data_IF_489578081576
#
_entry.id   IF_489578081576
#
_cell.length_a   1.000
_cell.length_b   1.000
_cell.length_c   1.000
_cell.angle_alpha   90.00
_cell.angle_beta   90.00
_cell.angle_gamma   90.00
#
_symmetry.space_group_name_H-M   'P 1'
#
loop_
_entity.id
_entity.type
_entity.pdbx_description
1 polymer ?
#
# COMPACT_ATOMS: atom_id res chain seq x y z
N UNK A 1 -2.09 14.68 -11.08
CA UNK A 1 -2.47 15.82 -10.05
C UNK A 1 -3.12 15.07 -9.00
N UNK A 2 -2.00 14.80 -8.05
CA UNK A 2 -2.27 14.05 -6.76
C UNK A 2 -2.92 15.44 -5.63
N UNK A 3 -4.15 15.06 -4.66
CA UNK A 3 -4.36 16.26 -4.19
C UNK A 3 -3.61 16.64 -2.91
N UNK A 4 -3.06 17.28 -2.63
CA UNK A 4 -1.42 17.92 -1.61
C UNK A 4 -2.90 19.36 -0.76
N UNK A 5 -2.72 18.37 0.54
CA UNK A 5 -3.20 19.39 1.41
C UNK A 5 -2.65 20.94 1.73
N UNK A 6 -3.19 21.45 1.34
CA UNK A 6 -2.86 23.55 1.30
C UNK A 6 -2.52 23.72 2.18
N UNK A 7 -1.25 23.38 3.14
CA UNK A 7 -0.94 24.20 4.29
C UNK A 7 -0.65 25.95 4.05
N UNK A 8 -1.75 26.39 3.74
CA UNK A 8 -1.51 27.86 4.11
C UNK A 8 -1.79 28.44 5.12
N UNK A 9 -1.31 29.88 5.23
CA UNK A 9 -1.60 30.24 6.78
C UNK A 9 -2.72 31.91 6.51
N UNK A 10 -3.36 31.82 7.02
CA UNK A 10 -3.64 33.45 7.17
C UNK A 10 -5.26 33.52 6.81
N UNK A 11 -6.59 32.72 7.49
CA UNK A 11 -8.09 33.26 6.83
C UNK A 11 -8.73 32.86 8.18
N UNK A 12 -9.31 33.74 8.62
CA UNK A 12 -10.37 32.91 9.22
C UNK A 12 -11.38 31.70 9.03
N UNK A 13 -11.32 30.51 10.25
CA UNK A 13 -11.23 29.39 9.63
C UNK A 13 -12.87 29.07 9.61
N UNK A 14 -12.85 28.83 8.35
CA UNK A 14 -14.45 28.96 8.12
C UNK A 14 -15.01 27.31 8.96
N UNK A 15 -15.59 27.38 10.03
CA UNK A 15 -16.25 26.40 10.84
C UNK A 15 -16.99 25.26 9.65
N UNK A 16 -16.11 24.33 9.18
CA UNK A 16 -17.50 23.39 8.71
C UNK A 16 -18.57 23.14 9.30
N UNK A 17 -19.86 23.02 8.58
CA UNK A 17 -20.81 22.73 9.83
C UNK A 17 -21.20 21.32 9.60
N UNK A 18 -21.56 20.79 10.81
CA UNK A 18 -22.24 19.21 10.63
C UNK A 18 -22.81 18.78 9.33
N UNK A 19 -23.43 19.84 9.02
CA UNK A 19 -24.18 19.50 7.80
C UNK A 19 -23.16 19.44 6.46
N UNK A 20 -22.32 20.41 6.33
CA UNK A 20 -21.79 19.98 5.49
C UNK A 20 -20.70 19.45 5.10
N UNK A 21 -20.45 18.63 6.01
CA UNK A 21 -19.87 16.94 6.49
C UNK A 21 -20.51 15.83 6.25
N UNK A 22 -21.97 15.97 6.54
CA UNK A 22 -22.73 14.82 6.36
C UNK A 22 -22.96 14.75 4.72
N UNK A 23 -23.16 16.19 3.92
CA UNK A 23 -23.13 16.35 2.04
C UNK A 23 -22.25 15.54 1.67
N UNK A 24 -20.65 15.91 2.19
CA UNK A 24 -19.59 15.28 1.56
C UNK A 24 -19.83 13.69 2.15
N UNK A 25 -20.29 12.87 3.02
CA UNK A 25 -20.09 11.58 3.56
C UNK A 25 -20.97 11.31 2.03
N UNK A 26 -22.10 11.74 2.07
CA UNK A 26 -22.76 11.16 1.10
C UNK A 26 -22.70 11.15 -0.46
N UNK A 27 -21.51 12.38 -0.90
CA UNK A 27 -20.76 12.10 -1.85
C UNK A 27 -20.25 11.22 -2.72
N UNK A 28 -19.21 11.04 -1.29
CA UNK A 28 -18.01 10.20 -0.76
C UNK A 28 -19.37 9.46 -1.10
N UNK A 29 -19.97 8.27 -0.55
CA UNK A 29 -20.85 7.33 -0.83
C UNK A 29 -21.24 6.78 -2.65
N UNK A 30 -21.61 8.00 -2.99
CA UNK A 30 -22.03 8.47 -4.48
C UNK A 30 -20.88 7.72 -5.00
N UNK A 31 -20.04 7.95 -5.11
CA UNK A 31 -18.52 7.80 -5.71
C UNK A 31 -18.07 6.16 -5.75
N UNK A 32 -18.23 6.07 -4.62
CA UNK A 32 -17.56 4.72 -3.73
C UNK A 32 -18.53 3.83 -4.96
N UNK A 33 -19.91 4.05 -4.64
CA UNK A 33 -21.17 3.10 -5.30
C UNK A 33 -20.61 3.39 -7.15
N UNK A 34 -20.64 4.03 -7.41
CA UNK A 34 -20.08 4.57 -8.73
C UNK A 34 -18.65 3.38 -9.27
N UNK A 35 -18.35 3.63 -8.70
CA UNK A 35 -16.82 2.60 -8.56
C UNK A 35 -16.80 1.15 -8.90
N UNK A 36 -18.29 1.13 -8.31
CA UNK A 36 -18.24 -0.75 -7.53
C UNK A 36 -17.28 -1.16 -6.71
N UNK A 37 -16.99 -0.77 -5.92
CA UNK A 37 -16.55 -0.26 -4.70
C UNK A 37 -16.96 -1.16 -3.49
N UNK A 38 -18.65 -0.96 -3.48
CA UNK A 38 -19.20 -1.57 -2.75
C UNK A 38 -20.28 -2.19 -3.27
N UNK A 39 -21.12 -3.49 -3.38
CA UNK A 39 -22.38 -4.11 -3.74
C UNK A 39 -23.18 -4.25 -2.94
N UNK A 40 -24.69 -3.78 -3.08
CA UNK A 40 -25.82 -3.59 -2.38
C UNK A 40 -25.86 -2.37 -1.58
N UNK A 41 -25.60 -3.27 0.00
CA UNK A 41 -25.89 -2.02 1.13
C UNK A 41 -24.38 -2.20 1.77
N UNK A 42 -23.23 -3.01 1.45
CA UNK A 42 -21.98 -3.04 2.02
C UNK A 42 -21.06 -1.44 2.32
N UNK A 43 -20.17 -2.24 2.55
CA UNK A 43 -18.96 -0.61 3.09
C UNK A 43 -20.11 0.68 4.05
N UNK A 44 -18.74 1.14 4.80
CA UNK A 44 -19.14 1.92 5.78
C UNK A 44 -17.95 3.03 5.60
N UNK A 45 -18.77 4.09 6.14
CA UNK A 45 -17.79 5.43 6.80
C UNK A 45 -17.83 6.22 7.07
N UNK A 46 -16.74 6.95 8.03
CA UNK A 46 -17.32 7.99 9.22
C UNK A 46 -16.35 9.07 8.97
N UNK A 47 -16.56 9.90 9.92
CA UNK A 47 -16.26 11.58 10.27
C UNK A 47 -15.91 11.54 12.33
N UNK A 48 -15.00 12.01 12.25
CA UNK A 48 -14.82 12.16 13.35
C UNK A 48 -15.22 13.66 13.68
N UNK A 49 -15.95 14.12 14.34
CA UNK A 49 -16.42 15.66 14.70
C UNK A 49 -15.62 16.48 16.07
N UNK A 50 -15.39 15.38 16.79
CA UNK A 50 -14.71 15.31 18.40
C UNK A 50 -14.51 13.99 18.81
N UNK A 51 -13.64 14.31 20.50
CA UNK A 51 -13.24 12.80 21.02
C UNK A 51 -15.17 11.89 20.73
N UNK A 52 -16.19 12.59 21.75
CA UNK A 52 -17.27 12.34 21.79
C UNK A 52 -18.65 12.18 20.71
N UNK A 53 -17.92 12.91 19.24
CA UNK A 53 -19.03 12.78 18.35
C UNK A 53 -18.70 12.33 17.33
N UNK A 54 -19.05 11.24 16.84
CA UNK A 54 -18.86 10.72 15.41
C UNK A 54 -19.53 10.21 14.31
N UNK A 55 -19.53 10.75 13.12
CA UNK A 55 -20.36 10.58 12.44
C UNK A 55 -20.27 9.31 11.54
N UNK A 56 -21.40 8.67 11.60
CA UNK A 56 -21.23 7.26 10.36
C UNK A 56 -22.30 7.11 9.28
N UNK A 57 -21.96 6.22 8.59
CA UNK A 57 -22.85 5.81 7.51
C UNK A 57 -24.24 4.82 8.14
N UNK A 58 -25.17 4.56 8.05
CA UNK A 58 -26.62 3.45 8.58
C UNK A 58 -25.94 1.98 7.90
N UNK A 59 -26.43 1.10 8.73
CA UNK A 59 -26.91 -0.42 8.25
C UNK A 59 -27.62 -0.33 7.64
N UNK A 60 -27.24 -1.41 6.35
CA UNK A 60 -28.59 -1.84 5.26
C UNK A 60 -28.82 -0.71 4.62
N UNK A 61 -28.09 0.37 4.00
CA UNK A 61 -28.18 1.22 2.80
C UNK A 61 -27.24 1.33 1.93
N UNK A 62 -27.45 1.18 0.63
CA UNK A 62 -26.73 1.38 -0.42
C UNK A 62 -25.59 2.74 -0.28
N UNK A 63 -24.84 2.85 -0.54
CA UNK A 63 -23.88 3.94 -0.06
C UNK A 63 -24.20 5.12 -1.83
N UNK A 64 -24.75 4.68 -2.19
CA UNK A 64 -25.62 5.58 -3.65
C UNK A 64 -26.33 6.57 -2.97
N UNK A 65 -27.25 6.03 -2.24
CA UNK A 65 -28.79 6.45 -2.33
C UNK A 65 -28.55 6.85 -0.82
N UNK A 66 -27.20 7.50 0.04
CA UNK A 66 -27.26 8.06 0.93
C UNK A 66 -27.84 9.74 1.26
N UNK A 67 -28.40 10.00 2.41
CA UNK A 67 -28.99 11.22 2.04
C UNK A 67 -28.60 12.11 3.70
N UNK A 68 -28.56 13.52 3.56
CA UNK A 68 -27.45 13.53 4.78
C UNK A 68 -28.20 13.21 6.58
N UNK A 69 -29.45 13.43 6.31
CA UNK A 69 -30.53 13.11 7.14
C UNK A 69 -30.53 11.52 7.68
N UNK A 70 -29.62 9.95 7.09
CA UNK A 70 -29.08 8.96 7.30
C UNK A 70 -27.99 8.79 8.06
N UNK A 71 -27.30 9.75 7.95
CA UNK A 71 -25.79 9.81 8.74
C UNK A 71 -26.56 9.61 10.34
N UNK A 72 -25.99 8.87 11.17
CA UNK A 72 -25.84 8.66 12.46
C UNK A 72 -25.15 9.19 13.12
N UNK A 73 -25.20 9.57 14.12
CA UNK A 73 -23.71 9.62 15.47
C UNK A 73 -23.71 9.11 16.17
N UNK A 74 -22.81 8.36 16.85
CA UNK A 74 -22.16 7.98 17.88
C UNK A 74 -21.09 8.45 18.89
N UNK A 75 -21.38 8.21 20.49
CA UNK A 75 -20.19 8.60 21.32
C UNK A 75 -19.19 7.85 21.17
N UNK A 76 -17.86 7.60 21.73
CA UNK A 76 -16.15 7.00 21.55
C UNK A 76 -16.54 5.87 21.79
N UNK A 77 -17.68 5.13 22.23
CA UNK A 77 -17.86 4.06 22.99
C UNK A 77 -18.67 3.23 21.52
N UNK A 78 -18.98 3.77 20.73
CA UNK A 78 -19.53 3.55 19.67
C UNK A 78 -21.38 3.23 19.43
N UNK A 79 -21.62 3.69 21.28
CA UNK A 79 -23.51 3.82 20.98
C UNK A 79 -23.71 5.14 20.23
N UNK A 80 -25.28 4.42 19.54
CA UNK A 80 -25.54 5.80 18.93
C UNK A 80 -26.46 7.23 19.81
N UNK A 81 -26.30 7.89 19.21
CA UNK A 81 -26.84 9.20 20.45
C UNK A 81 -27.74 9.71 19.45
N UNK A 82 -27.56 10.27 18.12
CA UNK A 82 -28.77 10.28 17.27
C UNK A 82 -28.26 9.93 15.66
N UNK A 83 -29.68 10.36 15.48
CA UNK A 83 -29.41 9.63 13.59
C UNK A 83 -30.95 8.39 13.87
N UNK A 84 -31.91 8.65 12.75
CA UNK A 84 -32.95 7.80 12.66
C UNK A 84 -32.97 6.48 12.12
N UNK A 85 -31.68 6.32 11.66
CA UNK A 85 -31.18 4.74 11.14
C UNK A 85 -30.54 4.12 12.22
N UNK A 86 -30.23 2.76 11.92
CA UNK A 86 -29.21 2.15 12.86
C UNK A 86 -27.77 2.08 12.18
N UNK A 87 -27.08 2.87 13.21
CA UNK A 87 -25.58 2.73 13.14
C UNK A 87 -25.25 1.75 12.42
N UNK A 88 -23.75 1.64 11.20
CA UNK A 88 -23.09 0.67 10.99
C UNK A 88 -22.48 -0.45 11.94
N UNK A 89 -23.07 -1.98 11.66
CA UNK A 89 -22.19 -3.02 12.45
C UNK A 89 -20.82 -2.85 13.00
N UNK A 90 -20.06 -2.22 12.03
CA UNK A 90 -18.35 -2.14 11.94
C UNK A 90 -17.75 -0.74 12.81
N UNK A 91 -18.80 0.19 13.36
CA UNK A 91 -18.54 1.08 13.76
C UNK A 91 -16.91 1.04 15.00
N UNK A 92 -17.04 -0.28 15.42
CA UNK A 92 -16.05 -0.76 16.50
C UNK A 92 -14.55 -0.52 15.54
N UNK A 93 -14.75 -1.19 14.50
CA UNK A 93 -13.51 -0.96 13.39
C UNK A 93 -12.89 0.37 13.50
N UNK A 94 -13.49 1.43 13.32
CA UNK A 94 -13.82 2.54 13.27
C UNK A 94 -12.93 3.17 14.31
N UNK A 95 -13.44 3.16 15.67
CA UNK A 95 -13.11 3.10 16.83
C UNK A 95 -11.84 3.25 17.17
N UNK A 96 -11.45 1.90 16.82
CA UNK A 96 -10.18 1.24 17.03
C UNK A 96 -9.05 2.19 16.22
N UNK A 97 -9.77 2.70 15.13
CA UNK A 97 -8.25 3.69 14.48
C UNK A 97 -8.39 4.67 15.18
N UNK A 98 -9.70 5.59 15.14
CA UNK A 98 -9.14 6.70 16.11
C UNK A 98 -8.88 6.98 17.36
N UNK A 99 -8.62 5.67 18.37
CA UNK A 99 -8.48 5.55 19.28
C UNK A 99 -6.65 6.10 19.29
N UNK A 100 -5.92 5.14 18.48
CA UNK A 100 -4.87 4.84 18.32
C UNK A 100 -4.20 6.14 17.29
N UNK A 101 -4.84 7.05 16.51
CA UNK A 101 -4.59 7.96 16.15
C UNK A 101 -5.37 9.33 15.77
N UNK A 102 -5.08 10.37 16.78
CA UNK A 102 -5.66 11.36 16.97
C UNK A 102 -5.26 12.43 15.97
N UNK A 103 -4.70 11.92 14.98
CA UNK A 103 -4.61 12.79 13.05
C UNK A 103 -5.69 12.40 12.51
N UNK A 104 -6.23 11.25 12.69
CA UNK A 104 -7.23 11.06 11.60
C UNK A 104 -8.68 11.49 11.78
N UNK A 105 -9.34 11.97 10.46
CA UNK A 105 -10.80 12.50 11.22
C UNK A 105 -11.66 11.80 10.17
N UNK A 106 -11.46 11.16 9.35
CA UNK A 106 -12.31 9.98 8.35
C UNK A 106 -11.46 8.57 8.16
N UNK A 107 -12.56 7.80 8.22
CA UNK A 107 -12.29 6.36 8.23
C UNK A 107 -13.54 5.76 6.92
N UNK A 108 -12.76 5.14 5.80
CA UNK A 108 -13.76 4.53 4.80
C UNK A 108 -13.22 3.23 4.66
N UNK A 109 -14.60 2.26 5.06
CA UNK A 109 -14.29 0.47 4.95
C UNK A 109 -14.99 0.53 3.28
N UNK A 110 -14.55 -0.08 2.99
CA UNK A 110 -15.22 -0.91 1.35
C UNK A 110 -14.99 -2.11 0.87
N UNK A 111 -14.88 -2.48 -0.42
CA UNK A 111 -14.84 -3.82 -1.03
C UNK A 111 -14.68 -3.58 -2.34
N UNK A 112 -13.63 -2.94 -2.85
CA UNK A 112 -13.25 -2.57 -3.62
C UNK A 112 -12.73 -4.18 -4.70
N UNK A 113 -12.86 -4.29 -5.75
CA UNK A 113 -12.81 -5.84 -6.27
C UNK A 113 -11.31 -6.45 -6.54
N UNK A 114 -10.47 -5.37 -6.86
CA UNK A 114 -9.10 -5.85 -6.93
C UNK A 114 -8.03 -6.43 -5.46
N UNK A 115 -8.57 -5.32 -4.56
CA UNK A 115 -7.74 -5.40 -3.69
C UNK A 115 -8.42 -6.23 -3.16
N UNK A 116 -9.60 -6.07 -3.02
CA UNK A 116 -10.71 -7.56 -2.00
C UNK A 116 -10.22 -8.98 -2.33
N UNK A 117 -9.59 -8.60 -3.85
CA UNK A 117 -8.83 -10.51 -4.38
C UNK A 117 -7.48 -10.58 -3.62
N UNK A 118 -6.76 -9.73 -3.39
CA UNK A 118 -5.79 -10.24 -2.35
C UNK A 118 -6.15 -10.34 -0.97
N UNK A 119 -6.82 -9.42 -0.62
CA UNK A 119 -7.33 -10.22 1.28
C UNK A 119 -8.13 -11.17 0.97
N UNK A 120 -8.82 -11.73 -0.44
CA UNK A 120 -9.40 -13.09 -0.52
C UNK A 120 -7.94 -14.27 -0.17
N UNK A 121 -7.26 -13.71 -1.27
CA UNK A 121 -6.26 -14.29 -1.23
C UNK A 121 -5.00 -14.60 -0.51
N UNK A 122 -5.32 -14.31 1.14
CA UNK A 122 -4.56 -14.26 1.73
C UNK A 122 -2.67 -13.65 1.46
N UNK A 123 -2.88 -13.07 0.29
CA UNK A 123 -1.67 -12.19 0.19
C UNK A 123 -1.27 -10.31 -0.05
N UNK A 124 -0.10 -10.14 0.56
CA UNK A 124 0.20 -8.78 0.67
C UNK A 124 0.33 -7.79 0.04
N UNK A 125 0.27 -6.85 -0.39
CA UNK A 125 0.25 -6.18 -1.47
C UNK A 125 1.95 -5.96 -1.06
N UNK A 126 2.48 -5.58 -2.68
CA UNK A 126 3.96 -5.08 -2.55
C UNK A 126 4.36 -3.75 -2.31
N UNK A 127 5.83 -3.70 -2.17
CA UNK A 127 6.10 -2.50 -1.47
C UNK A 127 7.66 -2.40 -3.01
N UNK A 128 7.67 -0.93 -3.04
CA UNK A 128 8.50 -0.74 -3.87
C UNK A 128 8.41 -1.27 -5.63
N UNK A 129 7.01 -0.91 -6.04
CA UNK A 129 6.48 -1.16 -7.24
C UNK A 129 6.50 -0.39 -8.21
N UNK A 130 5.23 0.65 -7.50
CA UNK A 130 4.60 1.30 -7.81
C UNK A 130 4.52 2.94 -7.25
N UNK A 131 5.38 3.97 -7.95
CA UNK A 131 5.31 4.80 -6.82
C UNK A 131 4.17 5.77 -6.11
N UNK A 132 3.02 5.84 -6.87
CA UNK A 132 1.84 6.68 -6.55
C UNK A 132 1.72 5.68 -5.19
N UNK A 133 1.85 4.47 -5.33
CA UNK A 133 1.33 3.44 -4.10
C UNK A 133 2.65 3.61 -3.10
N UNK A 134 3.63 4.27 -3.45
CA UNK A 134 5.05 4.38 -2.31
C UNK A 134 4.58 5.71 -1.77
N UNK A 135 4.25 6.52 -2.47
CA UNK A 135 3.96 8.18 -1.96
C UNK A 135 2.57 8.36 -1.17
N UNK A 136 1.72 7.88 -1.77
CA UNK A 136 0.09 8.00 -1.33
C UNK A 136 -0.49 6.88 -0.07
N UNK A 137 0.03 5.90 -0.34
CA UNK A 137 -0.22 4.74 0.82
C UNK A 137 0.44 4.93 1.52
N UNK A 138 1.53 4.49 0.92
CA UNK A 138 3.00 3.58 2.15
C UNK A 138 2.64 2.03 2.34
N UNK A 139 2.81 1.72 3.65
CA UNK A 139 3.08 0.05 3.99
C UNK A 139 1.16 -0.08 3.71
N UNK A 140 0.83 -0.99 3.29
CA UNK A 140 -0.10 -2.09 2.98
C UNK A 140 -0.49 -3.15 3.58
N UNK A 141 -1.12 -3.27 4.77
CA UNK A 141 -1.22 -4.14 5.98
C UNK A 141 -1.70 -5.36 5.79
N UNK A 142 -2.14 -6.44 6.27
CA UNK A 142 -3.20 -7.48 6.12
C UNK A 142 -3.45 -8.14 7.52
N UNK A 143 -5.00 -7.90 7.87
CA UNK A 143 -5.16 -8.22 9.45
C UNK A 143 -5.91 -9.54 9.01
N UNK A 144 -5.69 -10.45 9.85
CA UNK A 144 -6.11 -11.94 10.24
C UNK A 144 -7.95 -11.64 9.89
N UNK A 145 -8.13 -12.61 9.36
CA UNK A 145 -10.47 -12.71 8.86
C UNK A 145 -10.44 -12.63 10.54
N UNK A 146 -11.89 -11.92 10.81
CA UNK A 146 -12.58 -11.84 11.70
C UNK A 146 -14.02 -11.71 11.37
N UNK A 147 -15.06 -12.17 11.79
CA UNK A 147 -16.38 -11.81 11.37
C UNK A 147 -16.65 -10.29 11.59
N UNK A 148 -17.31 -10.12 10.48
CA UNK A 148 -17.93 -8.33 10.28
C UNK A 148 -18.88 -8.21 11.65
N UNK A 149 -18.28 -6.85 12.16
CA UNK A 149 -19.44 -6.28 13.26
C UNK A 149 -18.73 -6.80 14.51
N UNK A 150 -18.15 -8.06 15.04
CA UNK A 150 -17.32 -8.60 15.97
C UNK A 150 -16.21 -7.57 16.80
N UNK A 151 -16.59 -7.42 17.65
CA UNK A 151 -15.55 -6.76 18.65
C UNK A 151 -14.28 -6.65 18.27
N UNK A 152 -13.72 -8.01 18.09
CA UNK A 152 -12.63 -8.53 17.52
C UNK A 152 -11.83 -7.89 16.07
N UNK A 153 -12.63 -7.63 15.28
CA UNK A 153 -12.36 -6.48 14.20
C UNK A 153 -11.43 -5.71 14.71
N UNK A 154 -11.38 -4.81 15.30
CA UNK A 154 -10.93 -3.49 15.75
C UNK A 154 -9.07 -4.24 16.45
N UNK A 155 -9.20 -5.16 17.33
CA UNK A 155 -7.95 -5.77 17.81
C UNK A 155 -7.45 -6.33 16.61
N UNK A 156 -7.54 -6.92 15.67
CA UNK A 156 -7.00 -7.68 14.45
C UNK A 156 -5.89 -6.45 13.78
N UNK A 157 -6.71 -5.17 13.81
CA UNK A 157 -5.69 -4.20 13.14
C UNK A 157 -4.94 -3.38 13.99
N UNK A 158 -4.70 -3.25 15.28
CA UNK A 158 -4.39 -2.36 16.24
C UNK A 158 -2.85 -2.75 15.84
N UNK A 159 -2.19 -3.17 15.56
CA UNK A 159 -1.19 -3.95 15.20
C UNK A 159 -0.12 -3.04 14.17
N UNK A 160 -1.18 -2.85 13.24
CA UNK A 160 -1.28 -1.88 12.34
C UNK A 160 -1.34 -0.39 12.04
N UNK A 161 -2.40 -0.31 12.99
CA UNK A 161 -2.99 0.91 12.98
C UNK A 161 -1.96 2.57 12.66
N UNK A 162 -0.45 2.16 13.44
CA UNK A 162 0.25 3.39 13.70
C UNK A 162 1.36 3.65 12.74
N UNK A 163 1.49 2.41 11.73
CA UNK A 163 2.17 2.33 10.67
C UNK A 163 2.00 2.09 9.23
N UNK A 164 0.30 1.88 9.03
CA UNK A 164 -0.14 2.16 8.04
C UNK A 164 -1.09 3.25 7.91
N UNK A 165 -2.02 3.48 6.99
CA UNK A 165 -3.07 4.52 6.61
C UNK A 165 -4.27 3.31 5.71
N UNK A 166 -3.69 2.06 5.01
CA UNK A 166 -4.87 1.25 4.34
C UNK A 166 -4.46 -0.15 5.01
N UNK A 167 -5.83 -0.22 5.63
CA UNK A 167 -5.22 -2.06 5.90
C UNK A 167 -6.15 -3.13 4.75
N UNK A 168 -5.37 -4.26 4.17
CA UNK A 168 -6.61 -5.68 3.92
C UNK A 168 -7.08 -6.64 4.97
N UNK A 169 -8.54 -6.73 5.27
CA UNK A 169 -9.02 -7.33 6.02
C UNK A 169 -9.44 -8.54 5.36
N UNK A 170 -8.84 -9.66 5.71
CA UNK A 170 -8.27 -10.67 5.50
C UNK A 170 -9.86 -11.34 5.14
N UNK A 171 -9.83 -12.25 3.80
CA UNK A 171 -11.15 -12.50 3.19
C UNK A 171 -12.21 -11.71 3.19
N UNK A 172 -12.54 -10.32 3.45
CA UNK A 172 -13.56 -9.21 3.60
C UNK A 172 -13.02 -7.93 2.44
N UNK A 173 -12.33 -6.95 3.01
CA UNK A 173 -12.42 -6.34 2.35
C UNK A 173 -11.32 -5.35 2.60
N UNK A 174 -11.24 -3.75 2.71
CA UNK A 174 -10.30 -2.73 2.87
C UNK A 174 -10.81 -1.62 4.23
N UNK A 175 -9.93 -0.81 4.86
CA UNK A 175 -10.05 0.04 5.35
C UNK A 175 -9.14 1.07 4.95
N UNK A 176 -9.77 1.73 4.81
CA UNK A 176 -8.46 3.61 4.27
C UNK A 176 -8.56 4.70 5.83
N UNK A 177 -8.04 5.47 6.10
CA UNK A 177 -8.04 6.50 6.92
C UNK A 177 -6.94 7.21 6.80
N UNK A 178 -7.54 8.45 6.77
CA UNK A 178 -7.21 10.53 6.89
C UNK A 178 -7.45 10.90 7.43
N UNK A 179 -6.54 12.74 7.30
CA UNK A 179 -7.31 13.95 7.80
C UNK A 179 -8.34 14.24 7.51
N UNK A 180 -9.05 13.68 6.30
CA UNK A 180 -10.32 14.08 5.87
C UNK A 180 -10.76 12.81 4.58
N UNK A 181 -12.33 13.16 4.64
CA UNK A 181 -13.00 12.32 3.71
C UNK A 181 -12.69 12.42 2.42
N UNK A 182 -11.95 13.21 1.70
CA UNK A 182 -11.63 12.94 0.47
C UNK A 182 -10.19 12.30 0.50
N UNK A 183 -8.75 12.12 1.27
CA UNK A 183 -8.05 11.79 1.45
C UNK A 183 -7.91 10.41 2.00
N UNK A 184 -8.67 9.81 2.60
CA UNK A 184 -9.56 8.22 2.93
C UNK A 184 -9.98 7.99 1.65
N UNK A 185 -10.52 8.55 0.80
CA UNK A 185 -11.33 7.89 -0.14
C UNK A 185 -10.35 8.05 -1.30
N UNK A 186 -8.98 9.03 -1.68
CA UNK A 186 -8.06 8.64 -2.48
C UNK A 186 -6.74 7.26 -2.28
N UNK A 187 -7.34 7.13 -1.03
CA UNK A 187 -6.45 6.22 -0.53
C UNK A 187 -7.15 4.22 -0.90
N UNK A 188 -8.66 4.53 -0.67
CA UNK A 188 -9.21 3.70 -1.29
C UNK A 188 -9.39 3.16 -3.07
N UNK A 189 -9.33 4.52 -3.69
CA UNK A 189 -9.07 4.39 -5.17
C UNK A 189 -7.56 4.11 -5.36
N UNK A 190 -6.40 4.20 -4.91
CA UNK A 190 -5.55 4.37 -5.23
C UNK A 190 -5.07 2.77 -4.69
N UNK A 191 -5.47 2.33 -3.66
CA UNK A 191 -5.46 0.75 -3.20
C UNK A 191 -5.49 -0.10 -4.05
N UNK A 192 -6.75 -0.36 -4.78
CA UNK A 192 -7.45 -0.71 -5.72
C UNK A 192 -6.90 -0.66 -7.25
N UNK A 193 -6.41 0.44 -7.65
CA UNK A 193 -5.70 0.81 -8.79
C UNK A 193 -4.72 0.44 -8.88
N UNK A 194 -3.86 -0.02 -7.68
CA UNK A 194 -2.64 -1.02 -7.67
C UNK A 194 -2.67 -2.24 -7.47
N UNK A 195 -3.29 -2.78 -6.88
CA UNK A 195 -4.16 -4.14 -6.75
C UNK A 195 -4.43 -4.41 -8.21
N UNK A 196 -5.35 -3.96 -9.29
CA UNK A 196 -5.12 -4.28 -10.52
C UNK A 196 -4.33 -4.28 -11.53
N UNK A 197 -3.32 -2.99 -11.43
CA UNK A 197 -2.40 -3.02 -12.01
C UNK A 197 -0.95 -4.37 -11.32
N UNK A 198 -1.03 -4.68 -10.36
CA UNK A 198 -0.43 -6.32 -9.91
C UNK A 198 -1.18 -7.59 -10.57
N UNK A 199 -2.30 -7.55 -10.33
CA UNK A 199 -2.71 -8.10 -11.33
C UNK A 199 -2.91 -8.56 -12.85
N UNK A 200 -2.69 -7.37 -13.65
CA UNK A 200 -2.84 -7.13 -15.10
C UNK A 200 -0.67 -7.28 -15.17
N UNK A 201 -0.31 -6.78 -14.62
CA UNK A 201 1.49 -7.44 -14.78
C UNK A 201 1.43 -8.58 -14.43
N UNK A 202 0.98 -9.38 -13.91
CA UNK A 202 1.42 -10.81 -13.75
C UNK A 202 0.99 -11.36 -15.01
N UNK A 203 -0.15 -10.96 -15.67
CA UNK A 203 -0.72 -11.52 -16.77
C UNK A 203 0.32 -11.33 -18.25
N UNK A 204 0.70 -10.05 -18.34
CA UNK A 204 1.75 -9.41 -19.10
C UNK A 204 3.60 -9.70 -19.11
N UNK A 205 3.90 -10.11 -17.63
CA UNK A 205 5.16 -10.62 -17.72
C UNK A 205 5.37 -10.76 -16.23
N UNK A 206 6.90 -10.26 -15.80
CA UNK A 206 7.97 -9.76 -14.32
C UNK A 206 7.44 -8.60 -13.81
N UNK A 207 7.39 -8.23 -12.54
CA UNK A 207 7.24 -7.75 -11.76
C UNK A 207 8.70 -6.87 -11.85
N UNK A 208 9.02 -5.85 -12.36
CA UNK A 208 10.85 -5.05 -12.00
C UNK A 208 10.09 -4.09 -10.57
N UNK A 209 10.90 -4.53 -9.35
CA UNK A 209 10.43 -3.82 -8.31
C UNK A 209 11.73 -2.41 -8.47
N UNK A 210 11.13 -1.33 -7.61
CA UNK A 210 11.96 -0.43 -7.42
C UNK A 210 13.33 -0.50 -6.52
N UNK A 211 14.45 -0.15 -6.81
CA UNK A 211 16.05 -0.25 -6.20
C UNK A 211 15.81 0.64 -4.94
N UNK A 212 17.26 0.93 -3.99
CA UNK A 212 17.04 1.54 -2.58
C UNK A 212 17.20 2.92 -3.06
N UNK A 213 17.93 3.41 -4.19
CA UNK A 213 18.01 5.06 -4.44
C UNK A 213 16.46 5.65 -5.04
N UNK A 214 15.93 4.58 -5.79
CA UNK A 214 14.53 5.07 -6.32
C UNK A 214 13.17 5.50 -5.20
N UNK A 215 13.71 4.28 -3.83
CA UNK A 215 12.86 4.46 -2.93
C UNK A 215 13.14 5.02 -1.90
N UNK A 216 14.06 5.96 -1.49
CA UNK A 216 15.21 6.99 -1.00
C UNK A 216 14.08 8.53 -1.66
N UNK A 217 14.34 8.88 -2.76
CA UNK A 217 13.92 9.32 -3.27
C UNK A 217 12.26 9.61 -3.17
N UNK A 218 11.29 8.57 -3.06
CA UNK A 218 9.71 9.04 -3.23
C UNK A 218 9.63 8.71 -1.28
N UNK A 219 10.68 8.44 -0.91
CA UNK A 219 10.14 8.75 0.96
C UNK A 219 10.38 10.30 1.28
N UNK A 220 11.72 10.69 0.35
CA UNK A 220 12.21 12.31 0.56
C UNK A 220 10.58 12.92 -0.21
N UNK A 221 10.19 13.16 -1.48
CA UNK A 221 8.77 13.22 -1.75
C UNK A 221 8.24 13.10 -1.20
N UNK A 222 7.36 12.13 -0.53
CA UNK A 222 6.75 12.06 0.54
C UNK A 222 6.73 13.04 2.02
N UNK A 223 7.97 13.20 2.25
CA UNK A 223 8.08 14.28 2.78
C UNK A 223 7.50 15.43 3.05
N UNK A 224 8.21 15.88 1.58
CA UNK A 224 7.75 17.27 0.90
C UNK A 224 6.31 17.55 0.98
N UNK A 225 5.32 16.59 0.37
CA UNK A 225 3.96 16.53 0.89
C UNK A 225 3.42 16.93 2.13
N UNK A 226 4.31 16.55 2.73
CA UNK A 226 3.94 16.77 4.69
C UNK A 226 3.15 15.43 5.32
N UNK A 227 3.45 14.40 4.10
CA UNK A 227 3.05 12.73 4.76
C UNK A 227 4.54 12.33 5.07
N UNK A 228 4.03 11.33 6.59
CA UNK A 228 4.94 10.89 7.27
C UNK A 228 4.89 9.33 6.67
N UNK A 229 5.73 8.69 7.26
CA UNK A 229 5.95 6.74 6.48
C UNK A 229 6.91 6.39 7.70
N UNK A 230 6.21 5.75 8.32
CA UNK A 230 7.41 5.11 9.27
C UNK A 230 8.89 4.08 8.41
N UNK A 231 8.80 4.06 7.50
CA UNK A 231 9.95 3.71 6.60
C UNK A 231 11.12 4.46 6.82
N UNK A 232 10.76 5.99 6.78
CA UNK A 232 11.92 7.03 6.94
C UNK A 232 12.78 6.70 8.09
N UNK A 233 12.45 6.47 9.41
CA UNK A 233 12.49 5.78 10.41
C UNK A 233 13.78 4.67 10.89
N UNK A 234 13.47 3.78 9.34
CA UNK A 234 14.00 2.60 9.94
C UNK A 234 15.37 2.50 9.06
N UNK A 235 15.89 3.50 8.35
CA UNK A 235 16.98 3.38 7.55
C UNK A 235 16.91 2.54 6.02
N UNK A 236 17.46 3.25 4.85
CA UNK A 236 17.28 2.58 3.64
C UNK A 236 18.11 1.05 3.54
N UNK A 237 18.69 1.03 4.09
CA UNK A 237 19.27 -0.49 4.17
C UNK A 237 18.56 -1.23 4.74
N UNK A 238 17.13 -1.09 5.63
CA UNK A 238 16.45 -2.23 6.16
C UNK A 238 14.59 -2.25 5.12
N UNK A 239 14.77 -1.54 3.96
CA UNK A 239 14.11 -1.48 2.69
C UNK A 239 14.18 -2.52 2.49
N UNK A 240 12.99 -3.65 2.59
CA UNK A 240 13.16 -4.80 2.01
C UNK A 240 11.90 -4.78 1.33
N UNK A 241 11.73 -4.82 0.21
CA UNK A 241 11.11 -4.92 -1.14
C UNK A 241 10.44 -6.09 -1.81
N UNK A 242 10.82 -7.00 -0.41
CA UNK A 242 10.27 -8.74 -0.94
C UNK A 242 8.95 -8.62 0.00
N UNK A 243 8.13 -9.56 -0.89
CA UNK A 243 6.84 -9.93 -0.08
C UNK A 243 6.42 -11.63 -0.84
N UNK A 244 5.50 -11.75 -0.76
CA UNK A 244 4.59 -12.94 -1.32
C UNK A 244 4.12 -12.81 -2.45
N UNK A 245 3.65 -12.31 -2.86
CA UNK A 245 3.34 -11.73 -4.60
C UNK A 245 4.54 -11.38 -5.07
N UNK A 246 5.68 -11.25 -5.20
CA UNK A 246 6.58 -11.04 -5.58
C UNK A 246 7.52 -12.52 -5.74
N UNK A 247 7.45 -13.03 -5.05
CA UNK A 247 7.87 -14.71 -5.35
C UNK A 247 7.09 -15.65 -5.86
N UNK A 248 5.59 -15.38 -5.73
CA UNK A 248 4.82 -16.41 -6.15
C UNK A 248 4.72 -15.70 -7.93
N UNK A 249 5.26 -14.64 -8.21
CA UNK A 249 5.40 -14.17 -9.70
C UNK A 249 6.26 -13.88 -10.43
N UNK A 250 7.59 -14.56 -9.39
CA UNK A 250 9.00 -14.70 -10.07
C UNK A 250 9.47 -15.87 -9.85
N UNK A 251 9.06 -16.53 -10.79
CA UNK A 251 9.75 -17.65 -11.34
C UNK A 251 10.51 -17.57 -12.54
N UNK A 252 11.63 -17.37 -12.12
CA UNK A 252 12.72 -16.59 -12.96
C UNK A 252 12.76 -15.43 -13.70
N UNK A 253 13.29 -13.90 -13.23
CA UNK A 253 13.18 -12.80 -14.00
C UNK A 253 13.91 -13.32 -15.40
N UNK A 254 12.68 -13.37 -16.28
CA UNK A 254 12.15 -13.38 -17.86
C UNK A 254 11.95 -12.05 -18.10
N UNK A 255 13.14 -10.83 -18.12
CA UNK A 255 12.86 -9.77 -18.77
C UNK A 255 12.76 -9.84 -20.46
N UNK A 256 12.01 -10.12 -20.75
CA UNK A 256 12.07 -10.67 -22.28
C UNK A 256 11.75 -9.44 -23.11
N UNK A 257 11.34 -7.75 -22.51
CA UNK A 257 11.41 -6.82 -22.69
C UNK A 257 12.79 -6.14 -23.29
N UNK A 258 12.72 -5.22 -24.74
CA UNK A 258 14.37 -4.72 -25.10
C UNK A 258 13.67 -3.37 -24.45
N UNK A 259 14.41 -2.59 -24.26
CA UNK A 259 14.58 -0.87 -23.83
C UNK A 259 15.41 0.17 -24.96
N UNK A 260 15.02 1.13 -25.18
CA UNK A 260 15.86 2.00 -25.45
C UNK A 260 17.00 2.62 -24.79
N UNK A 261 18.18 2.53 -25.20
CA UNK A 261 19.05 2.74 -24.11
C UNK A 261 19.62 3.65 -25.10
N UNK A 262 20.52 4.82 -24.69
CA UNK A 262 21.54 5.86 -25.59
C UNK A 262 22.94 5.26 -26.13
N UNK A 263 22.97 3.66 -26.01
CA UNK A 263 23.32 2.55 -26.74
C UNK A 263 22.68 1.76 -27.64
N UNK A 264 21.53 2.36 -27.73
CA UNK A 264 20.63 1.17 -28.55
C UNK A 264 19.46 0.34 -27.53
N UNK A 265 19.10 -0.64 -28.76
CA UNK A 265 17.72 -1.99 -27.96
C UNK A 265 18.80 -2.92 -26.85
N UNK A 266 19.02 -2.83 -25.57
CA UNK A 266 18.90 -3.23 -24.91
C UNK A 266 17.95 -4.58 -23.99
N UNK A 267 18.09 -5.88 -23.55
CA UNK A 267 17.18 -6.56 -22.40
C UNK A 267 16.83 -5.46 -20.93
N UNK A 268 15.92 -5.13 -20.95
CA UNK A 268 15.13 -4.57 -19.59
C UNK A 268 15.83 -5.20 -18.25
N UNK A 269 16.19 -4.39 -17.55
CA UNK A 269 16.96 -4.77 -16.02
C UNK A 269 15.95 -5.13 -15.54
N UNK A 270 16.60 -6.11 -14.38
CA UNK A 270 15.56 -7.21 -13.39
C UNK A 270 14.83 -6.46 -12.08
N UNK A 271 15.98 -4.85 -11.78
CA UNK A 271 15.58 -3.97 -10.91
C UNK A 271 15.25 -2.43 -11.91
N UNK A 272 14.44 -1.85 -11.54
CA UNK A 272 14.15 0.08 -12.23
C UNK A 272 15.56 0.13 -11.45
N UNK A 273 15.73 1.22 -12.57
CA UNK A 273 17.16 2.13 -12.00
C UNK A 273 18.60 1.48 -12.62
N UNK A 274 18.42 -0.07 -12.64
CA UNK A 274 19.53 -0.58 -12.56
C UNK A 274 19.91 -0.22 -14.34
N UNK A 275 21.31 0.23 -14.53
CA UNK A 275 21.58 0.04 -16.08
C UNK A 275 21.43 -1.25 -16.67
N UNK A 276 20.98 -0.72 -18.03
CA UNK A 276 20.38 -2.29 -19.00
C UNK A 276 22.31 -2.58 -19.52
N UNK A 277 22.17 -4.03 -19.02
CA UNK A 277 23.54 -4.41 -19.62
C UNK A 277 23.67 -4.34 -21.19
N UNK A 278 24.93 -3.47 -21.45
CA UNK A 278 24.89 -3.13 -23.33
C UNK A 278 25.53 -4.36 -23.78
N UNK A 279 24.78 -5.21 -24.94
CA UNK A 279 25.74 -6.15 -25.46
C UNK A 279 26.94 -6.48 -25.19
N UNK A 280 27.85 -5.46 -24.75
CA UNK A 280 29.65 -5.43 -24.50
C UNK A 280 29.37 -6.34 -23.13
N UNK A 281 28.51 -5.46 -22.12
CA UNK A 281 28.66 -6.15 -20.29
C UNK A 281 27.75 -7.47 -20.39
N UNK A 282 27.25 -8.25 -21.23
CA UNK A 282 26.22 -9.17 -21.50
C UNK A 282 27.55 -10.27 -22.05
N UNK A 283 28.53 -9.80 -22.81
CA UNK A 283 29.50 -10.28 -23.59
C UNK A 283 30.48 -10.92 -22.44
N UNK A 284 30.62 -9.53 -21.94
CA UNK A 284 31.93 -9.43 -20.93
C UNK A 284 31.59 -10.43 -19.33
N UNK A 285 30.40 -10.62 -18.89
CA UNK A 285 29.78 -11.20 -17.95
C UNK A 285 29.25 -12.33 -18.15
N UNK A 286 29.70 -12.88 -19.46
CA UNK A 286 29.38 -14.30 -19.77
C UNK A 286 31.00 -15.22 -20.45
N UNK A 287 32.09 -13.71 -20.33
CA UNK A 287 33.49 -14.25 -20.13
C UNK A 287 34.11 -13.92 -18.62
N UNK A 288 33.46 -13.97 -17.80
CA UNK A 288 33.90 -14.01 -16.63
C UNK A 288 34.55 -15.50 -16.06
N UNK A 289 35.97 -15.91 -16.07
CA UNK A 289 36.45 -17.14 -15.73
C UNK A 289 35.98 -17.17 -14.79
N UNK A 290 35.96 -19.33 -14.57
CA UNK A 290 35.09 -19.63 -13.67
C UNK A 290 35.94 -19.53 -12.02
N UNK A 291 34.77 -19.14 -11.25
CA UNK A 291 35.55 -18.88 -10.01
C UNK A 291 36.59 -19.97 -9.48
N UNK A 292 37.46 -19.96 -9.55
CA UNK A 292 38.37 -20.83 -8.62
C UNK A 292 37.93 -20.90 -7.39
N UNK A 293 38.02 -21.90 -6.76
CA UNK A 293 37.99 -22.23 -5.23
C UNK A 293 38.96 -22.24 -4.24
N UNK A 294 39.08 -21.96 -3.68
CA UNK A 294 40.92 -21.83 -2.51
C UNK A 294 41.21 -23.32 -2.45
N UNK A 295 40.48 -24.91 -2.76
CA UNK A 295 41.14 -25.63 -2.93
C UNK A 295 41.21 -26.27 -4.59
N UNK A 296 41.08 -25.38 -5.64
CA UNK A 296 41.67 -25.14 -7.07
C UNK A 296 43.00 -24.56 -7.02
N UNK A 297 42.93 -23.44 -6.33
CA UNK A 297 44.17 -22.53 -5.87
C UNK A 297 45.39 -23.34 -5.21
N UNK A 298 44.90 -23.86 -4.04
CA UNK A 298 46.23 -24.82 -3.41
C UNK A 298 46.73 -26.19 -4.15
N UNK A 299 45.81 -26.91 -4.83
CA UNK A 299 46.33 -27.76 -5.59
C UNK A 299 47.13 -27.13 -7.08
N UNK A 300 46.67 -25.92 -7.66
CA UNK A 300 47.85 -25.80 -8.67
C UNK A 300 48.95 -25.07 -7.71
N UNK A 301 49.41 -24.49 -6.66
CA UNK A 301 49.98 -24.22 -6.28
C UNK A 301 51.48 -25.57 -6.10
N UNK A 302 50.51 -26.58 -5.16
CA UNK A 302 51.28 -27.70 -5.17
C UNK A 302 51.73 -28.71 -6.35
N UNK A 303 50.73 -28.66 -7.24
CA UNK A 303 51.56 -29.11 -8.53
C UNK A 303 52.61 -28.48 -9.53
N UNK A 304 52.54 -27.19 -9.09
CA UNK A 304 53.61 -26.22 -9.64
C UNK A 304 54.85 -26.35 -8.85
N UNK A 305 54.93 -26.22 -7.92
CA UNK A 305 55.62 -27.01 -6.92
C UNK A 305 56.26 -27.87 -7.08
N UNK A 306 55.35 -28.98 -7.39
CA UNK A 306 55.99 -30.89 -7.48
C UNK A 306 57.12 -30.66 -8.43
N UNK A 307 56.36 -30.26 -10.01
CA UNK A 307 57.20 -29.52 -11.11
C UNK A 307 58.73 -28.96 -10.81
N UNK A 308 58.62 -27.40 -10.37
CA UNK A 308 59.50 -27.28 -9.68
C UNK A 308 60.68 -27.73 -8.90
N UNK A 309 60.13 -28.71 -7.80
CA UNK A 309 61.27 -29.76 -7.21
C UNK A 309 61.64 -31.02 -7.93
N UNK A 310 61.05 -31.35 -8.87
CA UNK A 310 61.03 -32.51 -9.92
C UNK A 310 62.36 -32.30 -10.97
N UNK A 311 61.90 -30.49 -11.03
CA UNK A 311 63.13 -29.65 -12.23
C UNK A 311 64.33 -29.47 -11.72
N UNK A 312 64.33 -29.33 -9.84
CA UNK A 312 65.52 -29.04 -9.32
C UNK A 312 66.62 -29.91 -9.36
N UNK A 313 66.39 -31.44 -8.99
CA UNK A 313 66.92 -32.44 -8.79
C UNK A 313 67.27 -33.23 -10.03
#
# INVERSE_FOLDING_TARGET
MAYVPNTSSGGSATRVTEWKIREQMCDIGRRIWLKGFCAGNEGNHSYRLSENRILCTPSLVSKGNLKPDDICVVDREGKQISGKRKRTSEILLHLAIYTNRPDVKAVIHSHPPHATAFAVAGVELPTCVHPEAEVFLGPVRMARYVTPGDKRLGESIEPFVKDSNTILLGNHGVVCYGPDLEDAYYKLEIVDAYARILLLAKSIGTIRPLGAEEMKELLELKGRFGMSDPRVKQGLDKLTCQNDFLSRVGGEIATRGMVMTDSGMARAPERAGQPCASPMEQAVAALAPPQYSEADVEQLVQTITDQIMAAAG
#
